data_IF_028187692607
#
_entry.id   IF_028187692607
#
_cell.length_a   1.000
_cell.length_b   1.000
_cell.length_c   1.000
_cell.angle_alpha   90.00
_cell.angle_beta   90.00
_cell.angle_gamma   90.00
#
_symmetry.space_group_name_H-M   'P 1'
#
loop_
_entity.id
_entity.type
_entity.pdbx_description
1 polymer ?
#
# COMPACT_ATOMS: atom_id res chain seq x y z
N UNK A 1 48.20 33.51 -14.04
CA UNK A 1 48.41 31.88 -13.44
C UNK A 1 47.22 32.05 -11.98
N UNK A 2 46.01 31.39 -12.03
CA UNK A 2 45.99 30.47 -10.94
C UNK A 2 45.80 30.72 -9.81
N UNK A 3 44.45 30.48 -8.61
CA UNK A 3 43.79 29.22 -9.10
C UNK A 3 42.58 30.10 -7.42
N UNK A 4 41.38 30.06 -7.78
CA UNK A 4 40.52 29.12 -7.67
C UNK A 4 39.90 28.57 -6.16
N UNK A 5 39.02 28.57 -5.74
CA UNK A 5 38.72 28.10 -4.28
C UNK A 5 36.72 28.13 -5.32
N UNK A 6 36.60 27.03 -5.28
CA UNK A 6 35.18 26.68 -6.07
C UNK A 6 34.56 26.84 -4.75
N UNK A 7 33.25 27.74 -4.51
CA UNK A 7 32.30 27.51 -3.87
C UNK A 7 30.94 26.66 -4.50
N UNK A 8 31.46 25.28 -4.75
CA UNK A 8 29.89 24.76 -5.03
C UNK A 8 29.93 23.81 -4.22
N UNK A 9 28.89 24.37 -3.13
CA UNK A 9 28.43 23.59 -2.57
C UNK A 9 27.68 22.03 -3.25
N UNK A 10 27.87 21.12 -3.35
CA UNK A 10 27.12 19.70 -3.37
C UNK A 10 25.57 19.74 -2.75
N UNK A 11 25.19 20.91 -3.10
CA UNK A 11 23.43 20.38 -2.05
C UNK A 11 23.10 19.27 -2.92
N UNK A 12 22.44 18.19 -2.17
CA UNK A 12 21.64 17.40 -3.10
C UNK A 12 20.47 17.62 -3.46
N UNK A 13 20.12 17.51 -5.00
CA UNK A 13 18.83 18.27 -5.33
C UNK A 13 17.63 18.31 -4.78
N UNK A 14 16.28 19.01 -4.55
CA UNK A 14 15.45 18.91 -4.02
C UNK A 14 14.63 17.80 -4.37
N UNK A 15 14.19 17.10 -5.60
CA UNK A 15 13.74 15.93 -5.99
C UNK A 15 14.47 15.03 -5.67
N UNK A 16 15.88 14.78 -4.99
CA UNK A 16 16.57 13.51 -4.60
C UNK A 16 16.11 13.62 -2.81
N UNK A 17 15.86 14.54 -2.78
CA UNK A 17 15.95 14.64 -0.38
C UNK A 17 14.31 14.24 -0.66
N UNK A 18 14.03 12.72 0.16
CA UNK A 18 12.72 12.28 0.45
C UNK A 18 12.54 12.59 1.91
N UNK A 19 11.30 13.17 1.70
CA UNK A 19 10.70 13.80 3.14
C UNK A 19 10.46 13.09 4.03
N UNK A 20 10.13 11.73 4.19
CA UNK A 20 10.55 10.91 5.27
C UNK A 20 11.32 11.63 6.13
N UNK A 21 10.83 11.34 7.44
CA UNK A 21 12.05 12.09 8.44
C UNK A 21 13.32 11.13 8.78
N UNK A 22 14.71 11.15 8.63
CA UNK A 22 15.55 10.14 8.78
C UNK A 22 15.50 9.72 10.19
N UNK A 23 16.28 8.14 9.94
CA UNK A 23 16.84 7.95 11.20
C UNK A 23 17.41 9.24 12.31
N UNK A 24 16.98 9.60 13.61
CA UNK A 24 17.93 10.10 14.34
C UNK A 24 18.23 9.01 15.25
N UNK A 25 19.66 9.08 15.19
CA UNK A 25 20.73 8.58 15.95
C UNK A 25 20.13 8.52 17.43
N UNK A 26 19.80 7.27 17.64
CA UNK A 26 19.19 6.88 19.07
C UNK A 26 20.44 6.86 19.92
N UNK A 27 20.87 8.11 20.79
CA UNK A 27 21.91 7.68 21.80
C UNK A 27 21.40 6.30 22.60
N UNK A 28 22.85 5.51 23.19
CA UNK A 28 22.19 4.67 23.79
C UNK A 28 21.72 5.09 25.58
N UNK A 29 20.41 4.62 25.70
CA UNK A 29 19.63 4.60 26.94
C UNK A 29 19.72 3.98 28.01
N UNK A 30 20.97 4.36 28.82
CA UNK A 30 21.65 3.50 29.52
C UNK A 30 20.68 3.47 31.16
N UNK A 31 19.95 3.96 31.22
CA UNK A 31 18.92 4.02 32.12
C UNK A 31 17.53 2.96 32.01
N UNK A 32 17.40 2.62 30.82
CA UNK A 32 16.32 1.91 30.97
C UNK A 32 16.29 0.57 31.53
N UNK A 33 17.15 0.01 31.64
CA UNK A 33 16.97 -0.99 32.52
C UNK A 33 16.79 -0.66 34.48
N UNK A 34 17.21 0.59 34.83
CA UNK A 34 16.62 0.89 35.67
C UNK A 34 15.72 1.31 35.89
N UNK A 35 14.74 1.58 34.97
CA UNK A 35 13.21 1.93 34.87
C UNK A 35 11.97 0.43 35.85
N UNK A 36 11.56 0.84 36.39
CA UNK A 36 10.46 -0.39 36.91
C UNK A 36 9.75 -0.73 35.60
N UNK A 37 9.60 -2.37 35.77
CA UNK A 37 8.94 -3.20 35.21
C UNK A 37 7.97 -2.45 34.69
N UNK A 38 6.68 -2.16 34.93
CA UNK A 38 6.14 -1.54 34.73
C UNK A 38 5.86 -0.29 33.57
N UNK A 39 6.81 0.66 33.82
CA UNK A 39 7.25 1.77 32.76
C UNK A 39 8.29 1.26 31.66
N UNK A 40 9.44 0.16 31.87
CA UNK A 40 9.89 -0.97 31.17
C UNK A 40 8.67 -1.34 29.76
N UNK A 41 7.55 -1.91 30.63
CA UNK A 41 6.68 -2.54 29.29
C UNK A 41 5.98 -1.94 28.54
N UNK A 42 5.23 -0.28 29.20
CA UNK A 42 4.80 0.82 28.72
C UNK A 42 6.09 1.06 27.04
N UNK A 43 6.74 1.34 28.03
CA UNK A 43 8.16 1.42 26.47
C UNK A 43 7.84 0.55 25.47
N UNK A 44 7.93 -1.09 25.71
CA UNK A 44 7.86 -1.85 25.10
C UNK A 44 6.56 -2.00 23.96
N UNK A 45 5.10 -1.78 24.65
CA UNK A 45 4.14 -1.62 24.36
C UNK A 45 4.13 -0.23 23.07
N UNK A 46 4.59 1.03 23.84
CA UNK A 46 4.30 1.95 22.77
C UNK A 46 5.32 1.94 21.25
N UNK A 47 6.67 1.55 21.49
CA UNK A 47 7.52 0.68 20.53
C UNK A 47 6.98 -0.18 19.40
N UNK A 48 5.70 -0.94 19.90
CA UNK A 48 4.96 -1.84 19.08
C UNK A 48 3.74 -1.10 18.54
N UNK A 49 2.97 -0.11 18.97
CA UNK A 49 1.72 0.37 18.43
C UNK A 49 2.04 1.44 17.56
N UNK A 50 2.12 1.19 16.16
CA UNK A 50 2.53 1.54 15.11
C UNK A 50 1.58 0.58 14.23
N UNK A 51 0.92 1.60 13.13
CA UNK A 51 -0.15 0.83 11.83
C UNK A 51 0.99 -0.06 11.09
N UNK A 52 0.60 -1.04 10.17
CA UNK A 52 0.97 -1.59 9.38
C UNK A 52 0.26 -2.14 8.53
N UNK A 53 0.83 -2.37 7.37
CA UNK A 53 0.09 -2.35 5.17
C UNK A 53 0.97 -3.83 5.50
N UNK A 54 0.05 -4.90 5.69
CA UNK A 54 0.73 -6.13 5.77
C UNK A 54 0.06 -6.49 3.69
N UNK A 55 0.63 -6.52 2.86
CA UNK A 55 0.23 -7.41 1.54
C UNK A 55 0.59 -8.71 1.78
N UNK A 56 -0.77 -9.22 1.48
CA UNK A 56 -0.64 -10.72 1.69
C UNK A 56 -1.92 -11.54 -0.43
N UNK A 57 -1.26 -12.07 -0.36
CA UNK A 57 -2.14 -13.11 -1.39
C UNK A 57 -2.54 -14.38 -0.65
N UNK A 58 -3.98 -14.71 -0.52
CA UNK A 58 -4.46 -16.04 -0.56
C UNK A 58 -4.48 -16.74 -1.71
N UNK A 59 -3.81 -17.51 -1.88
CA UNK A 59 -3.80 -18.59 -2.64
C UNK A 59 -4.03 -20.34 -1.83
N UNK A 60 -4.48 -21.43 -2.83
CA UNK A 60 -4.56 -22.71 -2.53
C UNK A 60 -2.82 -23.21 -3.45
N UNK A 61 -2.08 -23.45 -2.52
CA UNK A 61 -0.49 -24.07 -3.01
C UNK A 61 -1.04 -25.28 -3.93
N UNK A 62 -1.19 -25.68 -4.91
CA UNK A 62 -1.17 -26.56 -5.65
C UNK A 62 0.01 -26.66 -6.34
N UNK A 63 1.04 -27.01 -5.64
CA UNK A 63 2.39 -27.50 -6.38
C UNK A 63 2.07 -29.04 -6.78
N UNK A 64 1.72 -29.27 -8.28
CA UNK A 64 1.60 -30.50 -8.66
C UNK A 64 2.91 -30.88 -9.41
N UNK A 65 3.96 -30.06 -9.07
CA UNK A 65 5.35 -30.51 -9.12
C UNK A 65 6.44 -30.08 -7.83
N UNK A 66 6.56 -30.00 -6.69
CA UNK A 66 7.61 -29.54 -6.18
C UNK A 66 8.59 -30.77 -6.31
N UNK A 67 9.90 -30.22 -6.06
CA UNK A 67 11.32 -30.56 -5.89
C UNK A 67 10.62 -31.82 -4.93
N UNK A 68 11.83 -32.95 -4.38
CA UNK A 68 11.35 -33.86 -4.41
C UNK A 68 11.16 -33.76 -2.43
N UNK A 69 11.90 -33.21 -1.82
CA UNK A 69 11.74 -32.83 -0.25
C UNK A 69 10.86 -32.09 0.73
N UNK A 70 9.48 -31.70 -0.76
CA UNK A 70 8.55 -31.16 0.01
C UNK A 70 7.46 -31.85 0.49
N UNK A 71 7.39 -32.95 0.78
CA UNK A 71 6.38 -34.26 0.48
C UNK A 71 6.16 -34.02 2.01
N UNK A 72 6.19 -33.89 3.30
CA UNK A 72 6.48 -34.44 4.20
C UNK A 72 5.35 -33.23 5.37
N UNK A 73 4.97 -32.13 4.60
CA UNK A 73 4.54 -31.49 5.60
C UNK A 73 3.38 -30.67 5.21
N UNK A 74 2.65 -31.64 3.91
CA UNK A 74 1.57 -30.66 3.16
C UNK A 74 0.15 -31.39 4.29
N UNK A 75 0.10 -30.85 5.22
CA UNK A 75 -1.23 -30.97 5.84
C UNK A 75 -2.53 -30.06 5.17
N UNK A 76 -3.17 -30.45 4.22
CA UNK A 76 -4.15 -30.14 3.67
C UNK A 76 -5.13 -28.41 4.38
N UNK A 77 -4.30 -27.51 4.31
CA UNK A 77 -4.79 -26.44 4.60
C UNK A 77 -5.05 -26.11 2.71
N UNK A 78 -7.03 -25.32 2.94
CA UNK A 78 -7.14 -25.45 2.28
C UNK A 78 -7.38 -23.90 1.59
N UNK A 79 -6.15 -23.06 1.69
CA UNK A 79 -5.33 -21.58 1.52
C UNK A 79 -4.50 -21.78 2.46
N UNK A 80 -3.52 -20.68 1.80
CA UNK A 80 -2.40 -20.07 2.45
C UNK A 80 -1.96 -18.96 2.26
N UNK A 81 -1.26 -18.15 3.77
CA UNK A 81 -1.04 -16.58 3.51
C UNK A 81 0.50 -16.78 2.64
N UNK A 82 0.37 -16.01 1.79
CA UNK A 82 1.47 -15.56 0.86
C UNK A 82 2.00 -14.32 1.21
N UNK A 83 2.64 -14.04 1.99
CA UNK A 83 3.32 -12.46 1.91
C UNK A 83 3.59 -12.17 0.63
N UNK A 84 3.68 -10.60 0.05
CA UNK A 84 4.12 -9.93 -1.05
C UNK A 84 5.34 -9.46 -0.61
N UNK A 85 5.88 -9.08 0.35
CA UNK A 85 7.18 -8.57 0.73
C UNK A 85 7.92 -9.14 1.95
N UNK A 86 9.61 -9.19 1.88
CA UNK A 86 10.25 -9.69 2.96
C UNK A 86 9.64 -9.09 4.48
N UNK A 87 9.58 -10.33 4.92
CA UNK A 87 8.72 -10.21 6.45
C UNK A 87 9.86 -9.20 7.22
N UNK A 88 9.64 -8.51 7.98
CA UNK A 88 10.68 -8.14 8.78
C UNK A 88 10.05 -8.09 10.53
N UNK A 89 9.91 -9.64 11.06
CA UNK A 89 9.66 -9.29 12.41
C UNK A 89 10.22 -8.59 13.27
N UNK A 90 9.31 -7.98 14.30
CA UNK A 90 9.89 -6.69 15.44
C UNK A 90 11.08 -7.54 16.14
N UNK A 91 12.38 -6.29 15.89
CA UNK A 91 13.63 -6.73 16.57
C UNK A 91 13.28 -6.96 18.30
N UNK A 92 11.70 -6.50 18.43
CA UNK A 92 11.68 -7.12 20.11
C UNK A 92 11.23 -8.79 20.36
N UNK A 93 11.40 -9.07 19.42
CA UNK A 93 10.85 -10.90 19.76
C UNK A 93 12.49 -11.52 19.91
N UNK A 94 13.53 -10.32 19.79
CA UNK A 94 15.28 -11.26 20.44
C UNK A 94 15.68 -10.21 20.76
N UNK A 95 15.22 -9.31 21.32
CA UNK A 95 16.57 -8.30 22.10
C UNK A 95 16.12 -8.54 23.04
N UNK A 96 15.49 -8.66 23.86
CA UNK A 96 15.41 -9.60 25.71
C UNK A 96 14.22 -10.52 25.61
N UNK A 97 14.17 -11.36 26.87
CA UNK A 97 13.10 -12.03 27.34
C UNK A 97 12.06 -11.09 27.39
N UNK A 98 11.85 -9.64 28.53
CA UNK A 98 10.92 -8.93 28.45
C UNK A 98 10.69 -8.65 27.38
N UNK A 99 11.18 -8.06 26.17
CA UNK A 99 10.41 -7.09 25.00
C UNK A 99 9.63 -8.13 24.40
N UNK A 100 10.40 -9.99 24.46
CA UNK A 100 9.67 -10.51 23.56
C UNK A 100 8.54 -10.95 24.01
N UNK A 101 8.12 -11.28 25.49
CA UNK A 101 7.00 -11.26 26.27
C UNK A 101 5.48 -10.24 25.59
N UNK A 102 6.43 -8.87 25.84
CA UNK A 102 5.67 -7.50 25.26
C UNK A 102 5.21 -7.99 23.84
N UNK A 103 6.02 -8.05 22.69
CA UNK A 103 6.00 -8.69 21.35
C UNK A 103 4.75 -9.47 21.21
N UNK A 104 4.95 -10.64 21.80
CA UNK A 104 3.82 -11.46 21.77
C UNK A 104 2.58 -11.63 22.32
N UNK A 105 2.45 -10.30 23.58
CA UNK A 105 0.86 -10.17 24.16
C UNK A 105 0.68 -9.10 22.95
N UNK A 106 1.24 -8.20 22.31
CA UNK A 106 0.82 -6.98 21.34
C UNK A 106 0.19 -7.69 20.34
N UNK A 107 1.28 -8.45 19.37
CA UNK A 107 1.26 -9.53 18.35
C UNK A 107 1.05 -10.66 18.65
N UNK A 108 -0.75 -11.01 19.07
CA UNK A 108 -1.46 -11.94 20.17
C UNK A 108 -1.66 -13.22 19.50
N UNK A 109 -1.97 -13.01 18.00
CA UNK A 109 -2.20 -13.57 16.85
C UNK A 109 -1.19 -13.94 16.02
N UNK A 110 -0.67 -15.24 15.93
CA UNK A 110 0.02 -16.54 15.36
C UNK A 110 -0.19 -17.02 13.91
N UNK A 111 -0.08 -17.01 12.51
CA UNK A 111 -0.42 -17.66 11.11
C UNK A 111 0.64 -18.22 10.69
N UNK A 112 0.13 -19.40 10.32
CA UNK A 112 1.60 -20.16 9.63
C UNK A 112 1.45 -19.16 7.90
N UNK A 113 2.48 -18.55 7.98
CA UNK A 113 2.41 -17.87 6.32
C UNK A 113 3.78 -18.60 5.25
N UNK A 114 3.52 -18.05 4.00
CA UNK A 114 4.79 -18.16 3.22
C UNK A 114 5.54 -16.48 2.76
N UNK A 115 6.85 -16.85 2.52
CA UNK A 115 7.58 -15.63 1.80
C UNK A 115 8.42 -16.42 1.10
N UNK A 116 8.12 -15.81 -0.60
CA UNK A 116 9.35 -15.97 -1.22
C UNK A 116 10.57 -15.07 -1.44
N UNK A 117 11.73 -15.51 -1.24
CA UNK A 117 13.06 -15.17 -1.55
C UNK A 117 12.99 -14.46 -2.93
N UNK A 118 13.83 -13.35 -2.95
CA UNK A 118 14.42 -13.14 -4.63
C UNK A 118 14.66 -14.34 -4.91
N UNK A 119 15.50 -15.65 -4.81
CA UNK A 119 15.87 -16.66 -5.20
C UNK A 119 14.65 -17.61 -5.85
N UNK A 120 13.35 -17.25 -5.41
CA UNK A 120 12.48 -17.91 -5.50
C UNK A 120 12.02 -18.83 -4.94
N UNK A 121 12.77 -19.15 -3.80
CA UNK A 121 12.82 -19.87 -2.34
C UNK A 121 11.44 -19.57 -1.66
N UNK A 122 10.37 -20.43 -1.64
CA UNK A 122 9.43 -20.47 -0.63
C UNK A 122 10.30 -20.99 0.92
N UNK A 123 9.77 -19.94 1.90
CA UNK A 123 9.96 -19.80 3.40
C UNK A 123 8.95 -20.24 4.17
N UNK A 124 8.80 -21.26 4.49
CA UNK A 124 7.36 -20.50 5.62
C UNK A 124 7.79 -20.01 7.11
N UNK A 125 7.44 -18.90 7.43
CA UNK A 125 7.42 -17.60 8.59
C UNK A 125 6.11 -17.82 9.28
N UNK A 126 6.27 -17.27 10.40
CA UNK A 126 5.03 -17.00 11.06
C UNK A 126 4.78 -15.34 11.24
N UNK A 127 3.49 -15.63 10.67
CA UNK A 127 2.87 -13.88 10.66
C UNK A 127 2.02 -13.71 12.28
N UNK A 128 2.70 -12.62 12.41
CA UNK A 128 2.25 -12.28 13.97
C UNK A 128 1.08 -10.70 13.66
N UNK A 129 0.45 -11.05 14.20
CA UNK A 129 -0.73 -10.25 14.14
C UNK A 129 -1.69 -9.50 15.11
N UNK A 130 -2.12 -7.85 14.86
CA UNK A 130 -2.39 -7.42 16.02
C UNK A 130 -3.44 -6.56 15.08
N UNK A 131 -4.84 -7.41 14.86
CA UNK A 131 -5.88 -7.17 14.51
C UNK A 131 -6.31 -5.60 14.33
N UNK A 132 -6.01 -4.47 15.26
CA UNK A 132 -6.56 -3.21 15.61
C UNK A 132 -5.26 -2.55 14.88
N UNK A 133 -4.15 -2.50 14.13
CA UNK A 133 -3.25 -1.68 13.75
C UNK A 133 -2.87 -2.46 12.43
N UNK A 134 -3.42 -3.68 12.14
CA UNK A 134 -3.03 -3.81 10.86
C UNK A 134 -3.52 -4.38 9.82
N UNK A 135 -3.97 -3.29 8.86
CA UNK A 135 -4.11 -3.58 7.20
C UNK A 135 -3.95 -4.64 6.97
N UNK A 136 -5.06 -5.35 6.12
CA UNK A 136 -4.44 -6.40 5.47
C UNK A 136 -5.05 -6.07 3.38
N UNK A 137 -3.70 -5.77 3.26
CA UNK A 137 -4.12 -5.50 1.29
C UNK A 137 -3.98 -7.00 0.73
N UNK A 138 -5.19 -7.42 0.23
CA UNK A 138 -5.21 -8.46 -0.55
C UNK A 138 -5.03 -8.42 -1.95
N UNK A 139 -3.92 -8.85 -2.61
CA UNK A 139 -3.98 -8.60 -4.27
C UNK A 139 -4.26 -9.68 -4.66
N UNK A 140 -4.58 -10.65 -4.15
CA UNK A 140 -5.87 -11.58 -5.18
C UNK A 140 -6.92 -11.73 -4.18
N UNK A 141 -8.22 -11.39 -4.05
CA UNK A 141 -9.18 -11.88 -3.85
C UNK A 141 -10.46 -13.24 -4.15
N UNK A 142 -10.14 -14.15 -3.13
CA UNK A 142 -11.21 -15.01 -3.22
C UNK A 142 -12.00 -15.60 -2.24
N UNK A 143 -13.27 -15.38 -2.44
CA UNK A 143 -14.67 -15.61 -1.29
C UNK A 143 -14.08 -16.76 -0.25
N UNK A 144 -13.38 -18.20 -1.14
CA UNK A 144 -13.18 -19.18 -0.57
C UNK A 144 -12.34 -19.19 0.80
N UNK A 145 -11.45 -18.38 -0.09
CA UNK A 145 -10.36 -18.07 1.02
C UNK A 145 -9.87 -17.13 1.85
N UNK A 146 -11.27 -15.40 1.51
CA UNK A 146 -11.12 -14.84 2.20
C UNK A 146 -11.81 -15.14 3.79
N UNK A 147 -13.07 -16.07 3.38
CA UNK A 147 -14.38 -16.47 4.43
C UNK A 147 -13.11 -17.19 5.79
N UNK A 148 -12.13 -18.16 4.77
CA UNK A 148 -11.36 -18.72 6.00
C UNK A 148 -9.74 -18.28 6.51
N UNK A 149 -9.70 -17.09 5.93
CA UNK A 149 -8.51 -16.03 6.63
C UNK A 149 -9.24 -15.31 7.58
N UNK A 150 -10.82 -14.63 7.72
CA UNK A 150 -11.27 -13.76 8.36
C UNK A 150 -12.03 -15.05 9.83
N UNK A 151 -11.98 -15.77 8.99
CA UNK A 151 -12.65 -16.90 10.14
C UNK A 151 -11.18 -17.21 11.01
N UNK A 152 -10.00 -17.57 10.71
CA UNK A 152 -8.59 -18.37 11.61
C UNK A 152 -8.03 -17.19 12.14
N UNK A 153 -7.86 -15.67 12.05
CA UNK A 153 -8.04 -14.20 12.39
C UNK A 153 -8.87 -14.45 13.93
N UNK A 154 -10.34 -14.33 13.06
CA UNK A 154 -10.97 -14.34 14.24
C UNK A 154 -10.67 -15.76 15.55
N UNK A 155 -10.27 -16.77 15.14
CA UNK A 155 -10.64 -17.99 16.39
C UNK A 155 -9.61 -18.25 16.62
N UNK A 156 -8.14 -17.38 16.09
CA UNK A 156 -7.12 -17.83 16.77
C UNK A 156 -6.25 -16.53 17.85
N UNK A 157 -7.52 -15.59 17.36
CA UNK A 157 -8.00 -14.50 18.64
C UNK A 157 -8.14 -14.02 19.53
N UNK A 158 -7.60 -14.29 21.25
CA UNK A 158 -8.32 -14.22 22.47
C UNK A 158 -9.14 -13.32 22.70
N UNK A 159 -9.24 -12.20 22.30
CA UNK A 159 -9.79 -11.18 21.97
C UNK A 159 -10.85 -10.95 20.81
N UNK A 160 -11.01 -12.25 20.58
CA UNK A 160 -12.11 -12.02 19.07
C UNK A 160 -12.67 -10.89 18.59
N UNK A 161 -11.27 -10.34 17.91
CA UNK A 161 -11.57 -9.07 17.18
C UNK A 161 -11.87 -9.55 15.41
N UNK A 162 -10.76 -10.31 15.17
CA UNK A 162 -10.43 -10.79 13.75
C UNK A 162 -9.95 -9.72 12.83
N UNK A 163 -10.44 -10.26 11.55
CA UNK A 163 -10.20 -9.11 10.71
C UNK A 163 -11.36 -7.73 10.70
N UNK A 164 -11.03 -6.81 11.32
CA UNK A 164 -11.07 -5.33 11.08
C UNK A 164 -10.77 -4.49 10.12
N UNK A 165 -9.06 -4.36 9.48
CA UNK A 165 -9.10 -3.27 8.73
C UNK A 165 -8.31 -4.21 7.68
N UNK A 166 -9.15 -4.03 6.56
CA UNK A 166 -9.21 -4.61 4.99
C UNK A 166 -8.65 -3.30 3.72
N UNK A 167 -7.99 -3.90 3.00
CA UNK A 167 -7.64 -3.05 2.24
C UNK A 167 -7.20 -3.87 0.61
N UNK A 168 -8.10 -3.52 -0.64
CA UNK A 168 -8.36 -4.07 -1.93
C UNK A 168 -8.17 -3.31 -2.86
N UNK A 169 -7.09 -3.71 -4.03
CA UNK A 169 -6.68 -3.10 -5.46
C UNK A 169 -8.34 -2.32 -5.80
N UNK A 170 -8.36 -1.30 -6.26
CA UNK A 170 -9.26 -0.50 -7.18
C UNK A 170 -9.40 -0.72 -8.21
N UNK A 171 -8.28 -1.47 -8.66
CA UNK A 171 -8.63 -2.42 -10.25
C UNK A 171 -9.67 -3.65 -10.30
N UNK A 172 -9.74 -4.29 -9.26
CA UNK A 172 -10.16 -5.25 -9.07
C UNK A 172 -11.42 -5.50 -10.03
N UNK A 173 -11.32 -6.52 -10.97
CA UNK A 173 -12.28 -7.37 -11.75
C UNK A 173 -13.63 -7.54 -11.32
N UNK A 174 -14.29 -6.99 -11.75
CA UNK A 174 -15.98 -7.44 -11.50
C UNK A 174 -16.24 -8.90 -11.32
N UNK A 175 -15.27 -9.76 -11.47
CA UNK A 175 -15.51 -11.50 -11.65
C UNK A 175 -15.57 -11.89 -10.12
N UNK A 176 -14.43 -10.81 -8.96
CA UNK A 176 -13.98 -11.65 -8.23
C UNK A 176 -15.65 -11.18 -7.08
N UNK A 177 -16.33 -10.15 -7.75
CA UNK A 177 -16.95 -10.09 -6.67
C UNK A 177 -18.46 -11.07 -6.97
N UNK A 178 -18.47 -11.90 -7.79
CA UNK A 178 -19.34 -13.15 -8.39
C UNK A 178 -19.50 -13.98 -6.99
N UNK A 179 -20.05 -13.82 -6.30
CA UNK A 179 -20.53 -14.66 -5.05
C UNK A 179 -21.75 -15.96 -5.78
N UNK A 180 -21.28 -16.68 -5.47
CA UNK A 180 -21.87 -18.03 -5.58
C UNK A 180 -22.77 -18.75 -4.33
N UNK A 181 -22.93 -17.27 -3.81
CA UNK A 181 -24.09 -17.34 -2.55
C UNK A 181 -25.37 -18.00 -2.43
N UNK A 182 -25.52 -19.38 -2.42
CA UNK A 182 -27.24 -19.63 -2.07
C UNK A 182 -27.94 -19.07 -1.14
N UNK A 183 -29.10 -18.26 -1.59
CA UNK A 183 -29.97 -17.48 -0.52
C UNK A 183 -30.25 -18.11 0.57
N UNK A 184 -29.87 -19.32 1.30
CA UNK A 184 -30.63 -19.65 2.05
C UNK A 184 -29.91 -21.02 3.00
N UNK A 185 -28.12 -20.79 2.86
CA UNK A 185 -27.54 -21.43 3.97
C UNK A 185 -27.34 -20.38 5.29
N UNK A 186 -27.14 -21.03 6.13
CA UNK A 186 -26.69 -20.62 7.63
C UNK A 186 -25.61 -19.47 7.48
N UNK A 187 -25.87 -18.57 7.98
CA UNK A 187 -24.81 -17.17 8.04
C UNK A 187 -23.69 -17.63 7.80
N UNK A 188 -23.19 -17.39 6.50
CA UNK A 188 -21.87 -17.90 6.17
C UNK A 188 -20.89 -17.20 6.54
N UNK A 189 -19.64 -17.90 7.21
CA UNK A 189 -18.23 -17.39 7.76
C UNK A 189 -18.07 -16.03 7.01
N UNK A 190 -18.28 -16.36 5.49
CA UNK A 190 -18.23 -14.86 4.88
C UNK A 190 -18.85 -13.30 5.60
N UNK A 191 -20.41 -14.27 6.01
CA UNK A 191 -21.21 -12.92 6.42
C UNK A 191 -20.42 -12.24 7.83
N UNK A 192 -20.31 -12.94 8.39
CA UNK A 192 -19.55 -12.78 10.01
C UNK A 192 -18.08 -12.12 9.78
N UNK A 193 -17.09 -12.82 8.97
CA UNK A 193 -15.81 -11.60 8.33
C UNK A 193 -16.03 -10.01 7.72
N UNK A 194 -16.91 -10.71 6.63
CA UNK A 194 -17.82 -9.23 6.34
C UNK A 194 -17.89 -7.70 7.47
N UNK A 195 -19.26 -8.82 8.28
CA UNK A 195 -19.92 -7.70 9.24
C UNK A 195 -18.15 -7.07 10.39
N UNK A 196 -17.14 -7.60 10.84
CA UNK A 196 -16.01 -7.30 11.23
C UNK A 196 -15.61 -6.23 10.74
N UNK A 197 -15.73 -5.86 9.58
CA UNK A 197 -14.91 -5.25 9.05
C UNK A 197 -15.18 -3.11 9.51
N UNK A 198 -14.17 -2.91 9.82
CA UNK A 198 -14.51 -1.19 9.98
C UNK A 198 -13.93 -0.18 9.85
N UNK A 199 -12.35 -0.77 8.98
CA UNK A 199 -12.32 -0.49 8.03
C UNK A 199 -12.27 -0.47 6.59
N UNK A 200 -12.37 -0.23 5.44
CA UNK A 200 -12.02 -0.70 3.76
C UNK A 200 -11.52 0.38 3.64
N UNK A 201 -10.08 -0.23 2.72
CA UNK A 201 -9.02 1.03 1.54
C UNK A 201 -9.18 0.34 0.24
N UNK A 202 -10.18 1.29 -0.39
CA UNK A 202 -9.66 0.56 -2.10
C UNK A 202 -8.62 1.08 -2.45
N UNK A 203 -7.11 0.38 -2.64
CA UNK A 203 -6.04 1.29 -2.82
C UNK A 203 -5.59 1.29 -5.02
N UNK A 204 -5.32 2.33 -4.93
CA UNK A 204 -4.84 2.54 -6.26
C UNK A 204 -3.10 2.54 -6.53
N UNK A 205 -2.47 1.90 -7.00
CA UNK A 205 -0.87 1.81 -7.37
C UNK A 205 -0.68 2.35 -8.59
N UNK A 206 -1.66 2.89 -9.20
CA UNK A 206 -1.48 3.01 -10.43
C UNK A 206 -2.06 5.17 -10.82
N UNK A 207 -1.90 5.62 -9.85
CA UNK A 207 -2.81 7.37 -9.60
C UNK A 207 -1.45 8.73 -10.11
N UNK A 208 -0.08 7.82 -10.88
CA UNK A 208 0.27 8.90 -11.23
C UNK A 208 1.27 8.76 -12.51
N UNK A 209 1.09 7.56 -13.20
CA UNK A 209 2.13 7.56 -14.51
C UNK A 209 0.93 6.92 -15.68
N UNK A 210 0.87 7.48 -16.47
CA UNK A 210 0.24 7.42 -18.37
C UNK A 210 0.50 7.52 -19.35
N UNK A 211 0.71 7.41 -20.17
CA UNK A 211 1.06 7.46 -21.53
C UNK A 211 -0.63 8.03 -22.19
N UNK A 212 -0.71 8.94 -22.10
CA UNK A 212 -1.85 9.70 -22.97
C UNK A 212 -1.59 9.69 -24.26
N UNK A 213 -2.40 8.22 -25.27
CA UNK A 213 -2.56 8.47 -26.93
C UNK A 213 -3.43 8.95 -27.06
N UNK A 214 -3.47 10.72 -26.68
CA UNK A 214 -4.93 11.39 -27.21
C UNK A 214 -4.58 12.08 -29.63
N UNK A 215 -3.07 12.23 -29.72
CA UNK A 215 -2.55 12.69 -30.86
C UNK A 215 -1.27 11.85 -31.25
N UNK A 216 -1.11 12.34 -32.22
CA UNK A 216 0.29 11.74 -32.93
C UNK A 216 1.07 11.37 -32.53
N UNK A 217 1.86 12.39 -31.21
CA UNK A 217 2.45 12.60 -30.04
C UNK A 217 2.07 11.98 -28.74
N UNK A 218 2.30 10.96 -28.15
CA UNK A 218 1.64 11.10 -26.79
C UNK A 218 2.42 11.94 -25.53
N UNK A 219 1.18 12.82 -25.06
CA UNK A 219 1.43 12.74 -23.59
C UNK A 219 1.72 11.89 -22.40
N UNK A 220 2.53 12.16 -21.64
CA UNK A 220 3.11 11.78 -20.60
C UNK A 220 3.22 12.70 -19.81
N UNK A 221 2.02 12.45 -18.63
CA UNK A 221 1.39 12.91 -17.75
C UNK A 221 1.90 12.11 -16.14
N UNK A 222 2.67 12.86 -15.32
CA UNK A 222 3.49 12.10 -14.12
C UNK A 222 2.56 13.03 -13.09
N UNK A 223 2.30 12.76 -12.00
CA UNK A 223 2.05 13.21 -10.94
C UNK A 223 2.92 13.00 -9.80
N UNK A 224 3.99 13.94 -9.47
CA UNK A 224 5.26 13.87 -8.62
C UNK A 224 4.84 14.12 -7.21
N UNK A 225 3.40 14.89 -7.11
CA UNK A 225 3.07 15.11 -5.30
C UNK A 225 2.61 13.79 -5.15
N UNK A 226 1.90 12.54 -5.92
CA UNK A 226 1.36 11.31 -5.29
C UNK A 226 2.42 10.59 -4.68
N UNK A 227 2.42 10.11 -2.87
CA UNK A 227 3.58 9.33 -2.47
C UNK A 227 4.08 8.10 -3.09
N UNK A 228 5.24 7.20 -3.41
CA UNK A 228 6.05 6.55 -3.56
C UNK A 228 5.33 5.16 -3.00
N UNK A 229 4.98 4.32 -3.58
CA UNK A 229 4.60 2.84 -2.33
C UNK A 229 5.84 2.19 -2.20
N UNK A 230 5.81 1.72 -1.17
CA UNK A 230 7.23 0.67 -0.59
C UNK A 230 6.89 -0.53 0.17
N UNK A 231 7.73 -1.68 0.26
CA UNK A 231 7.52 -2.61 0.93
C UNK A 231 7.92 -2.96 1.95
N UNK A 232 8.41 -1.51 2.99
CA UNK A 232 7.89 -1.11 4.41
C UNK A 232 6.49 -1.78 4.90
N UNK A 233 6.35 -1.87 5.78
CA UNK A 233 5.07 -2.22 6.30
C UNK A 233 4.19 -0.87 7.31
N UNK A 234 5.47 -1.04 8.46
CA UNK A 234 5.12 0.11 9.18
C UNK A 234 4.96 1.53 8.67
N UNK A 235 3.97 2.47 8.77
CA UNK A 235 3.74 3.91 8.68
C UNK A 235 3.35 4.64 9.89
N UNK A 236 3.16 5.94 10.05
CA UNK A 236 3.03 6.94 11.07
C UNK A 236 1.66 7.82 9.94
N UNK A 237 0.30 8.01 10.74
CA UNK A 237 -0.75 8.82 10.12
C UNK A 237 -0.06 9.82 10.18
N UNK A 238 -0.14 11.00 9.21
CA UNK A 238 -0.62 12.56 9.28
C UNK A 238 -1.74 12.68 9.23
N UNK A 239 -2.29 13.89 9.73
CA UNK A 239 -3.86 14.17 9.32
C UNK A 239 -4.03 14.89 7.61
N UNK A 240 -2.82 14.96 7.60
CA UNK A 240 -2.78 16.00 6.38
C UNK A 240 -1.69 15.85 5.83
N UNK A 241 -1.11 15.76 4.26
CA UNK A 241 0.49 15.92 3.80
C UNK A 241 0.81 17.21 4.16
N UNK A 242 1.71 17.69 4.59
CA UNK A 242 2.33 18.97 4.82
C UNK A 242 2.92 19.32 3.65
N UNK A 243 3.31 19.05 2.88
CA UNK A 243 4.30 18.97 1.06
C UNK A 243 2.95 19.44 0.04
N UNK A 244 1.57 19.31 0.44
CA UNK A 244 0.75 20.13 -0.44
C UNK A 244 0.50 21.48 -0.73
N UNK A 245 0.35 21.60 -1.53
CA UNK A 245 -0.68 23.60 -2.07
C UNK A 245 -1.64 22.48 -2.25
N UNK A 246 -2.76 24.13 -2.66
CA UNK A 246 -3.85 24.23 -2.77
C UNK A 246 -4.13 23.78 -4.59
N UNK A 247 -3.48 23.82 -5.25
CA UNK A 247 -3.16 23.54 -6.72
C UNK A 247 -3.18 22.25 -7.06
N UNK A 248 -2.04 21.37 -6.29
CA UNK A 248 -1.71 20.23 -6.49
C UNK A 248 -2.92 19.06 -6.27
N UNK A 249 -3.67 19.28 -5.62
CA UNK A 249 -4.86 18.58 -5.59
C UNK A 249 -6.21 18.71 -6.99
N UNK A 250 -5.99 19.92 -7.18
CA UNK A 250 -6.88 20.00 -8.33
C UNK A 250 -7.04 19.15 -9.65
N UNK A 251 -5.95 18.57 -10.09
CA UNK A 251 -5.59 17.48 -10.76
C UNK A 251 -5.24 16.30 -10.80
N UNK A 252 -5.84 15.38 -9.73
CA UNK A 252 -5.69 14.08 -9.18
C UNK A 252 -5.38 12.97 -9.85
N UNK A 253 -4.17 12.27 -10.87
CA UNK A 253 -4.92 11.16 -11.96
C UNK A 253 -5.19 10.23 -11.15
N UNK A 254 -6.12 9.64 -11.53
CA UNK A 254 -6.58 8.44 -11.23
C UNK A 254 -6.40 7.09 -11.70
N UNK A 255 -6.25 7.45 -12.74
CA UNK A 255 -5.49 6.09 -14.18
C UNK A 255 -6.85 5.86 -15.04
N UNK A 256 -6.91 4.64 -15.58
CA UNK A 256 -7.92 4.12 -16.17
C UNK A 256 -8.95 3.67 -15.71
N UNK A 257 -9.15 3.88 -14.03
CA UNK A 257 -9.57 3.07 -13.17
C UNK A 257 -11.10 3.65 -13.12
N UNK A 258 -12.22 3.03 -12.94
CA UNK A 258 -13.53 3.61 -12.31
C UNK A 258 -13.37 3.25 -10.65
N UNK A 259 -12.96 4.77 -10.61
CA UNK A 259 -13.20 5.12 -8.95
C UNK A 259 -14.06 4.89 -7.92
N UNK A 260 -15.45 4.61 -8.73
CA UNK A 260 -16.52 4.15 -8.17
C UNK A 260 -16.92 3.12 -8.10
N UNK A 261 -16.55 2.08 -9.12
CA UNK A 261 -17.57 1.01 -9.47
C UNK A 261 -16.76 -0.17 -8.13
N UNK A 262 -15.61 -0.23 -7.76
CA UNK A 262 -14.98 -0.33 -6.80
C UNK A 262 -16.26 -0.49 -5.00
N UNK A 263 -16.05 0.28 -4.96
CA UNK A 263 -17.22 0.41 -3.82
C UNK A 263 -18.70 0.41 -4.43
N UNK A 264 -18.74 0.47 -5.22
CA UNK A 264 -20.11 0.31 -5.62
C UNK A 264 -20.26 -1.65 -5.79
N UNK A 265 -18.87 -2.17 -6.20
CA UNK A 265 -19.02 -3.80 -5.84
C UNK A 265 -19.20 -4.31 -4.82
N UNK A 266 -18.56 -3.25 -3.56
CA UNK A 266 -18.33 -4.04 -2.50
C UNK A 266 -19.60 -3.53 -1.72
N UNK A 267 -20.55 -2.48 -1.61
CA UNK A 267 -21.79 -2.05 -1.07
C UNK A 267 -22.47 -3.24 -1.66
N UNK A 268 -22.36 -3.27 -2.93
CA UNK A 268 -23.70 -4.65 -3.38
C UNK A 268 -23.03 -6.13 -2.82
N UNK A 269 -21.97 -6.37 -2.75
CA UNK A 269 -21.58 -7.35 -2.02
C UNK A 269 -22.27 -7.56 -0.56
N UNK A 270 -21.92 -6.51 0.44
CA UNK A 270 -22.64 -6.29 1.82
C UNK A 270 -24.33 -6.57 1.54
N UNK A 271 -24.67 -5.91 0.52
CA UNK A 271 -26.61 -5.91 0.32
C UNK A 271 -26.77 -7.34 0.05
N UNK A 272 -26.11 -8.07 -0.80
CA UNK A 272 -26.84 -9.38 -1.20
C UNK A 272 -25.87 -10.61 -0.17
N UNK A 273 -25.46 -9.92 0.66
CA UNK A 273 -24.80 -11.13 1.78
C UNK A 273 -25.60 -10.63 2.69
N UNK A 274 -26.75 -9.99 3.11
CA UNK A 274 -27.08 -9.81 4.17
C UNK A 274 -26.47 -8.94 5.29
N UNK A 275 -25.31 -8.51 5.01
CA UNK A 275 -24.14 -8.07 5.84
C UNK A 275 -24.98 -6.79 6.26
N UNK A 276 -24.90 -6.50 7.39
CA UNK A 276 -25.57 -5.07 8.34
C UNK A 276 -24.24 -4.65 9.36
N UNK A 277 -23.96 -3.77 9.32
CA UNK A 277 -22.38 -3.65 10.62
C UNK A 277 -23.49 -2.62 11.00
N UNK A 278 -23.04 -3.12 13.04
CA UNK A 278 -23.55 -2.37 14.04
C UNK A 278 -22.52 -1.50 14.39
N UNK A 279 -21.96 -0.61 13.99
CA UNK A 279 -20.42 -0.17 13.97
C UNK A 279 -20.47 0.67 12.43
N UNK A 280 -20.32 1.93 12.88
CA UNK A 280 -19.86 3.00 11.45
C UNK A 280 -18.62 2.39 10.78
N UNK A 281 -18.72 2.04 9.59
CA UNK A 281 -17.45 1.32 8.60
C UNK A 281 -17.00 2.85 8.31
N UNK A 282 -15.07 2.50 7.98
CA UNK A 282 -14.86 3.67 7.14
C UNK A 282 -14.44 3.37 5.87
N UNK A 283 -14.82 4.32 5.06
CA UNK A 283 -14.26 3.48 3.47
C UNK A 283 -13.11 4.86 3.37
N UNK A 284 -12.67 4.25 2.58
CA UNK A 284 -11.30 5.52 2.12
C UNK A 284 -10.60 5.02 0.87
N UNK A 285 -10.28 5.83 0.13
CA UNK A 285 -9.72 5.56 -1.21
C UNK A 285 -8.48 6.29 -1.03
N UNK A 286 -7.12 4.68 -1.13
CA UNK A 286 -5.72 4.69 -1.06
C UNK A 286 -5.15 5.21 -2.64
N UNK A 287 -4.35 6.13 -2.47
CA UNK A 287 -3.20 6.43 -3.82
C UNK A 287 -1.84 6.43 -3.55
N UNK A 288 -1.09 5.63 -4.30
CA UNK A 288 0.19 6.07 -4.29
C UNK A 288 0.73 5.42 -5.88
N UNK A 289 1.76 6.22 -5.93
CA UNK A 289 2.91 5.38 -7.00
C UNK A 289 3.56 4.12 -7.15
N UNK A 290 3.20 2.86 -8.01
CA UNK A 290 3.51 2.02 -7.66
C UNK A 290 4.42 2.07 -9.02
N UNK A 291 5.53 1.08 -9.57
CA UNK A 291 6.29 0.86 -10.31
C UNK A 291 5.64 0.22 -11.96
N UNK A 292 4.62 0.47 -12.12
CA UNK A 292 3.98 -0.36 -13.28
C UNK A 292 3.76 0.27 -14.57
N UNK A 293 4.69 0.45 -15.27
CA UNK A 293 5.23 0.52 -16.40
C UNK A 293 5.73 -0.35 -17.05
N UNK A 294 4.53 -1.08 -17.70
CA UNK A 294 4.41 -2.04 -19.24
C UNK A 294 5.27 -3.01 -19.08
N UNK A 295 6.95 -2.74 -18.94
CA UNK A 295 7.71 -4.02 -19.58
C UNK A 295 8.87 -4.44 -18.57
N UNK A 296 9.07 -4.27 -17.24
CA UNK A 296 10.14 -5.36 -16.21
C UNK A 296 8.86 -5.50 -15.13
N UNK A 297 9.47 -7.03 -15.25
CA UNK A 297 8.64 -8.42 -14.16
C UNK A 297 10.03 -7.66 -12.63
N UNK A 298 10.77 -6.75 -12.31
CA UNK A 298 11.05 -6.43 -10.94
C UNK A 298 11.18 -4.89 -10.46
N UNK A 299 10.34 -4.90 -9.99
CA UNK A 299 9.95 -3.57 -9.22
C UNK A 299 11.18 -3.58 -8.33
N UNK A 300 11.82 -2.14 -8.47
CA UNK A 300 12.93 -2.35 -7.54
C UNK A 300 12.20 -1.48 -5.65
N UNK A 301 12.53 -2.67 -4.99
CA UNK A 301 11.72 -2.30 -3.68
C UNK A 301 12.35 -2.00 -2.70
N UNK A 302 11.32 -0.74 -2.58
CA UNK A 302 11.65 0.08 -1.56
C UNK A 302 12.00 -0.17 -0.14
N UNK A 303 13.00 -0.07 0.61
CA UNK A 303 13.05 -0.86 2.04
C UNK A 303 13.91 -0.03 3.02
N UNK A 304 14.34 1.00 2.78
CA UNK A 304 15.36 1.63 3.15
C UNK A 304 15.29 2.90 2.72
N UNK A 305 15.91 4.18 3.14
CA UNK A 305 15.73 5.51 2.61
C UNK A 305 16.94 5.71 1.13
N UNK A 306 18.22 4.74 1.24
CA UNK A 306 18.70 5.05 0.15
C UNK A 306 18.30 3.94 -1.00
N UNK A 307 17.26 3.20 -1.18
CA UNK A 307 16.91 2.53 -2.03
C UNK A 307 15.56 3.40 -2.61
N UNK A 308 15.07 4.07 -1.79
CA UNK A 308 13.96 5.44 -1.83
C UNK A 308 14.24 6.38 -2.85
N UNK A 309 15.99 6.99 -2.55
CA UNK A 309 16.72 7.89 -3.65
C UNK A 309 17.10 7.44 -4.54
N UNK A 310 17.53 5.90 -5.12
CA UNK A 310 17.76 5.23 -6.26
C UNK A 310 16.27 5.13 -6.84
N UNK A 311 15.34 4.70 -6.60
CA UNK A 311 14.02 4.83 -6.62
C UNK A 311 13.40 5.96 -7.69
N UNK A 312 13.80 7.04 -7.08
CA UNK A 312 13.59 8.23 -7.56
C UNK A 312 14.52 8.76 -8.92
N UNK A 313 15.87 8.62 -8.48
CA UNK A 313 16.89 8.43 -9.80
C UNK A 313 16.45 8.10 -10.92
N UNK A 314 16.05 6.42 -10.71
CA UNK A 314 15.62 6.27 -11.93
C UNK A 314 14.45 6.28 -12.53
N UNK A 315 13.10 6.64 -11.51
CA UNK A 315 11.93 7.66 -11.87
C UNK A 315 12.32 8.81 -12.96
N UNK A 316 13.20 9.32 -12.48
CA UNK A 316 14.01 10.51 -13.39
C UNK A 316 14.83 10.51 -14.34
N UNK A 317 15.11 9.48 -14.44
CA UNK A 317 16.22 8.98 -15.34
C UNK A 317 14.95 8.68 -16.75
N UNK A 318 13.53 7.18 -16.50
CA UNK A 318 12.62 7.16 -17.33
C UNK A 318 11.81 8.19 -17.64
N UNK A 319 11.75 9.15 -16.99
CA UNK A 319 10.95 10.59 -17.59
C UNK A 319 12.03 10.95 -18.74
N UNK A 320 13.10 11.22 -18.44
CA UNK A 320 14.02 11.58 -19.61
C UNK A 320 14.06 11.43 -20.67
N UNK A 321 14.34 9.60 -20.40
CA UNK A 321 13.93 9.17 -21.65
C UNK A 321 12.94 8.61 -22.39
N UNK A 322 12.00 8.81 -21.40
CA UNK A 322 10.64 9.32 -22.54
C UNK A 322 10.76 10.43 -23.25
N UNK A 323 10.82 11.60 -22.58
CA UNK A 323 11.30 12.97 -23.32
C UNK A 323 11.88 12.80 -24.83
N UNK A 324 12.97 11.83 -24.65
CA UNK A 324 13.86 11.82 -26.06
C UNK A 324 13.14 10.89 -27.08
N UNK A 325 12.58 9.85 -26.12
CA UNK A 325 12.28 9.05 -27.46
C UNK A 325 11.15 9.66 -28.54
N UNK A 326 10.47 10.57 -27.61
CA UNK A 326 9.26 11.33 -28.14
C UNK A 326 9.11 12.67 -28.47
N UNK A 327 9.92 13.13 -28.07
CA UNK A 327 10.84 14.53 -28.97
C UNK A 327 11.81 14.50 -30.13
N UNK A 328 12.00 14.63 -31.14
CA UNK A 328 12.95 14.18 -32.18
C UNK A 328 13.30 15.43 -32.80
N UNK A 329 12.43 16.46 -31.97
CA UNK A 329 13.10 17.67 -32.47
C UNK A 329 14.82 18.30 -31.94
N UNK A 330 15.55 18.47 -32.89
CA UNK A 330 16.63 19.22 -32.42
C UNK A 330 16.45 20.28 -31.47
N UNK A 331 15.68 21.50 -31.73
CA UNK A 331 15.17 22.33 -31.18
C UNK A 331 14.88 22.29 -29.67
N UNK A 332 13.79 20.86 -29.58
CA UNK A 332 13.55 21.07 -28.26
C UNK A 332 14.28 20.20 -27.26
N UNK A 333 15.66 19.74 -28.08
CA UNK A 333 15.96 19.00 -27.06
C UNK A 333 17.02 19.78 -26.02
N UNK A 334 17.34 20.84 -26.17
CA UNK A 334 17.69 22.01 -25.46
C UNK A 334 16.90 22.57 -24.49
N UNK A 335 15.48 22.45 -24.61
CA UNK A 335 14.38 22.75 -23.66
C UNK A 335 14.36 21.85 -22.81
N UNK A 336 14.53 20.64 -23.00
CA UNK A 336 14.13 19.14 -22.24
C UNK A 336 14.77 19.49 -20.59
N UNK A 337 15.94 20.00 -20.87
CA UNK A 337 16.31 20.03 -19.16
C UNK A 337 15.84 21.21 -18.81
N UNK A 338 15.73 22.24 -19.10
CA UNK A 338 14.56 23.26 -18.48
C UNK A 338 13.52 22.57 -18.31
N UNK A 339 12.56 21.81 -19.10
CA UNK A 339 11.47 21.43 -18.51
C UNK A 339 11.29 20.15 -17.37
N UNK A 340 12.17 19.57 -17.74
CA UNK A 340 12.58 18.35 -16.74
C UNK A 340 13.44 19.43 -15.30
N UNK A 341 13.76 19.92 -15.40
CA UNK A 341 14.42 21.30 -14.23
C UNK A 341 13.15 21.58 -13.60
N UNK A 342 12.11 22.06 -14.17
CA UNK A 342 10.97 22.77 -13.54
C UNK A 342 10.19 21.88 -13.16
N UNK A 343 10.09 20.70 -13.72
CA UNK A 343 8.77 19.96 -13.13
C UNK A 343 9.18 19.06 -11.71
N UNK A 344 10.51 19.00 -11.65
CA UNK A 344 11.21 18.70 -10.27
C UNK A 344 11.71 19.66 -9.21
N UNK A 345 11.83 20.61 -9.66
CA UNK A 345 12.41 21.82 -8.66
C UNK A 345 11.15 22.42 -7.87
N UNK A 346 9.59 22.82 -9.19
CA UNK A 346 8.09 23.00 -8.45
C UNK A 346 7.67 21.96 -7.62
N UNK A 347 7.95 21.03 -8.23
CA UNK A 347 6.90 20.00 -7.07
C UNK A 347 7.59 19.45 -5.79
N UNK A 348 6.78 19.34 -4.72
CA UNK A 348 7.10 18.75 -3.52
C UNK A 348 8.54 17.97 -3.62
N UNK A 349 9.22 17.51 -2.10
CA UNK A 349 10.11 16.61 -2.14
C UNK A 349 9.14 15.52 -2.38
N UNK A 350 10.02 14.33 -2.70
CA UNK A 350 9.23 12.91 -2.99
C UNK A 350 9.23 12.60 -1.10
N UNK A 351 7.80 11.51 -1.10
CA UNK A 351 7.83 10.72 0.53
C UNK A 351 7.45 9.46 -0.13
N UNK A 352 7.85 8.83 0.71
CA UNK A 352 7.08 6.98 0.51
C UNK A 352 6.34 7.04 1.62
N UNK A 353 5.69 6.27 0.88
CA UNK A 353 3.73 5.68 1.60
C UNK A 353 2.86 6.33 0.93
N UNK A 354 1.74 6.58 0.94
CA UNK A 354 0.41 6.44 0.58
C UNK A 354 -0.69 7.38 1.22
N UNK A 355 -1.65 8.17 -0.25
CA UNK A 355 -2.51 8.60 0.73
C UNK A 355 -3.84 8.12 0.93
N UNK A 356 -4.55 8.87 2.19
CA UNK A 356 -6.04 8.24 2.63
C UNK A 356 -7.02 9.13 2.18
N UNK A 357 -7.62 8.98 0.79
CA UNK A 357 -9.24 9.85 1.02
C UNK A 357 -10.26 9.37 1.27
N UNK A 358 -11.20 9.68 1.88
CA UNK A 358 -12.48 9.53 2.50
C UNK A 358 -13.20 8.82 1.09
N UNK A 359 -13.66 7.96 1.32
CA UNK A 359 -14.86 7.48 0.06
C UNK A 359 -15.48 8.34 -0.86
N UNK A 360 -16.09 9.70 -0.09
CA UNK A 360 -16.42 10.55 -0.58
C UNK A 360 -16.27 11.58 -1.81
N UNK A 361 -14.43 11.76 -1.39
CA UNK A 361 -13.85 12.34 -2.70
C UNK A 361 -13.51 12.01 -4.27
N UNK A 362 -14.29 10.03 -4.44
CA UNK A 362 -14.23 9.75 -5.74
C UNK A 362 -15.82 9.39 -5.99
N UNK A 363 -16.46 9.19 -4.70
CA UNK A 363 -17.86 8.42 -4.94
C UNK A 363 -18.83 9.37 -4.16
N UNK A 364 -19.96 9.58 -5.09
CA UNK A 364 -20.91 10.11 -4.37
C UNK A 364 -22.32 9.12 -4.94
N UNK A 365 -23.24 8.89 -3.70
CA UNK A 365 -23.86 7.71 -4.49
C UNK A 365 -25.17 8.69 -4.99
N UNK A 366 -24.77 8.08 -6.71
CA UNK A 366 -26.22 8.47 -7.16
C UNK A 366 -27.38 7.52 -6.74
N UNK A 367 -28.65 8.23 -7.23
CA UNK A 367 -29.89 7.65 -6.86
C UNK A 367 -29.97 6.53 -7.79
N UNK A 368 -30.39 5.40 -7.28
CA UNK A 368 -30.33 4.04 -8.43
C UNK A 368 -30.91 3.80 -9.29
N UNK A 369 -31.33 5.07 -10.56
CA UNK A 369 -31.73 5.21 -11.82
C UNK A 369 -31.25 5.50 -12.98
N UNK A 370 -29.79 4.96 -13.06
CA UNK A 370 -29.09 5.30 -14.18
C UNK A 370 -28.98 4.12 -14.41
N UNK A 371 -29.86 3.03 -14.70
CA UNK A 371 -29.35 2.14 -15.47
C UNK A 371 -29.11 2.61 -16.90
N UNK A 372 -28.34 3.00 -17.35
CA UNK A 372 -27.66 3.12 -18.44
C UNK A 372 -26.30 2.17 -19.33
N UNK A 373 -26.45 0.86 -20.04
CA UNK A 373 -25.96 0.68 -21.07
C UNK A 373 -25.19 1.80 -21.74
N UNK A 374 -24.10 1.96 -21.33
CA UNK A 374 -22.77 2.35 -22.45
C UNK A 374 -21.59 2.37 -21.33
N UNK A 375 -20.56 1.37 -21.29
CA UNK A 375 -19.10 1.68 -20.77
C UNK A 375 -18.85 2.36 -22.35
N UNK A 376 -18.78 3.48 -22.47
CA UNK A 376 -17.78 4.06 -23.60
C UNK A 376 -16.46 4.49 -22.78
N UNK A 377 -15.46 4.23 -23.55
CA UNK A 377 -14.23 4.04 -23.33
C UNK A 377 -14.25 5.18 -21.84
N UNK A 378 -13.61 4.91 -20.59
CA UNK A 378 -14.09 5.65 -19.79
C UNK A 378 -12.33 6.37 -20.12
N UNK A 379 -12.16 7.81 -20.66
CA UNK A 379 -11.18 8.61 -20.45
C UNK A 379 -10.55 8.25 -19.68
N UNK A 380 -9.35 8.81 -19.38
CA UNK A 380 -8.47 9.78 -18.25
C UNK A 380 -8.86 10.26 -17.53
N UNK A 381 -9.30 9.90 -16.10
CA UNK A 381 -10.12 10.69 -15.25
C UNK A 381 -9.03 11.43 -14.35
N UNK A 382 -8.84 12.61 -14.73
CA UNK A 382 -8.49 13.24 -13.55
C UNK A 382 -9.49 14.08 -12.86
N UNK A 383 -9.25 14.17 -11.76
CA UNK A 383 -10.31 14.71 -10.13
C UNK A 383 -9.50 15.57 -9.34
N UNK A 384 -10.53 16.73 -9.43
CA UNK A 384 -10.39 17.44 -8.59
C UNK A 384 -10.58 16.96 -6.61
N UNK A 385 -9.53 17.07 -6.22
CA UNK A 385 -9.59 16.54 -4.68
C UNK A 385 -9.62 17.90 -3.64
N UNK A 386 -9.34 19.01 -4.07
CA UNK A 386 -9.07 19.90 -3.25
C UNK A 386 -10.07 20.33 -2.53
N UNK A 387 -11.37 19.59 -2.06
CA UNK A 387 -12.36 19.66 -1.21
C UNK A 387 -11.91 18.54 -0.10
N UNK A 388 -11.01 17.58 -0.42
CA UNK A 388 -10.57 16.68 0.38
C UNK A 388 -9.18 16.33 0.88
N UNK A 389 -8.79 17.11 1.99
CA UNK A 389 -7.40 16.61 2.28
C UNK A 389 -6.82 15.68 2.47
N UNK A 390 -6.25 14.80 1.62
CA UNK A 390 -5.35 12.87 1.98
C UNK A 390 -4.31 13.27 3.55
N UNK A 391 -5.12 12.35 4.32
CA UNK A 391 -4.23 11.83 5.36
C UNK A 391 -2.72 11.09 4.42
N UNK A 392 -1.51 11.62 5.21
CA UNK A 392 -0.59 11.14 4.56
C UNK A 392 0.06 9.98 5.50
N UNK A 393 0.25 8.64 4.44
CA UNK A 393 0.50 7.09 5.32
C UNK A 393 1.92 7.26 5.49
N UNK A 394 3.20 8.00 5.95
CA UNK A 394 4.26 7.84 6.02
C UNK A 394 4.97 6.54 6.35
N UNK A 395 5.18 6.36 5.15
CA UNK A 395 6.51 4.68 5.64
C UNK A 395 7.94 4.77 6.26
N UNK A 396 8.01 4.23 7.32
CA UNK A 396 9.40 4.15 8.11
C UNK A 396 10.37 4.03 7.63
N UNK A 397 10.61 4.56 6.16
CA UNK A 397 11.97 4.10 5.73
C UNK A 397 13.14 4.26 6.34
N UNK A 398 13.69 3.65 7.20
CA UNK A 398 15.08 3.65 7.70
C UNK A 398 15.80 3.26 7.46
#
# INVERSE_FOLDING_TARGET
>A
MASGCNQNSNATPRHLQIFNPPLEPCGDFHLFPLLPDDIRWLVWQHSLSHERWIDINLNRLDYTNPPHRMRELANSEAYSVVLGHRWRISKLFRTTSESRRAALAFYRIQLPCWYESKDKIMSRVTLYVCPELDHFFLCGFSFVYFERFAHDLWACDPCHIGLVNLALPASFPSCFFKTSIKPNCEPSVLRQGLSRIERLTMMSDKGAKTLIRQSRYPIYQMNHVVPIRSAVQSFDRLPYDPRLHGEDLKQVFLGDIDSQGPFNRWLKLLSTSGVHHEHKVIYQFGICRGYKTGYSHREPVISNRQSAVEWVQHDTDEFRRWFETFHRSPELRGQIDHEIARVFEESPQPVVGFWLFPMESVFVPEDPKIHGTDASRAGLTTVDMSQHMPELCLANIY
#
